data_IF_560754649993
#
_entry.id   IF_560754649993
#
_cell.length_a   1.000
_cell.length_b   1.000
_cell.length_c   1.000
_cell.angle_alpha   90.00
_cell.angle_beta   90.00
_cell.angle_gamma   90.00
#
_symmetry.space_group_name_H-M   'P 1'
#
loop_
_entity.id
_entity.type
_entity.pdbx_description
1 polymer ?
#
# COMPACT_ATOMS: atom_id res chain seq x y z
N UNK A 1 15.74 4.04 6.70
CA UNK A 1 16.12 3.97 7.70
C UNK A 1 15.42 4.01 8.91
N UNK A 2 15.36 3.25 9.69
CA UNK A 2 13.91 2.68 11.27
C UNK A 2 15.14 3.34 12.72
N UNK A 3 14.27 3.83 12.72
CA UNK A 3 14.42 4.21 14.85
C UNK A 3 13.83 3.86 15.29
N UNK A 4 14.40 3.17 16.67
CA UNK A 4 13.92 2.77 17.86
C UNK A 4 13.77 3.74 18.79
N UNK A 5 12.46 3.76 19.00
CA UNK A 5 11.75 4.94 19.87
C UNK A 5 10.76 4.35 20.94
N UNK A 6 10.57 5.01 22.05
CA UNK A 6 9.84 4.78 23.65
C UNK A 6 9.18 5.87 23.32
N UNK A 7 7.68 5.88 22.92
CA UNK A 7 6.92 6.63 23.36
C UNK A 7 5.86 6.61 25.03
N UNK A 8 6.13 7.58 25.97
CA UNK A 8 5.32 7.32 27.10
C UNK A 8 5.09 9.00 26.71
N UNK A 9 3.29 9.11 27.59
CA UNK A 9 2.45 9.95 28.07
C UNK A 9 1.19 8.91 28.98
N UNK A 10 0.77 10.23 29.97
CA UNK A 10 -0.52 9.24 30.50
C UNK A 10 -1.32 8.48 30.13
N UNK A 11 -1.24 8.81 28.65
CA UNK A 11 -2.37 7.69 27.98
C UNK A 11 -1.73 6.19 26.70
N UNK A 12 -0.07 6.87 26.70
CA UNK A 12 0.44 5.85 25.56
C UNK A 12 2.08 5.28 26.53
N UNK A 13 2.09 4.38 26.05
CA UNK A 13 3.51 3.48 26.47
C UNK A 13 3.33 2.41 25.24
N UNK A 14 4.11 2.69 24.07
CA UNK A 14 4.67 1.85 22.96
C UNK A 14 6.20 1.92 22.91
N UNK A 15 6.44 1.15 22.33
CA UNK A 15 8.11 1.27 22.04
C UNK A 15 8.21 0.29 20.38
N UNK A 16 9.19 0.26 20.26
CA UNK A 16 9.74 -0.37 18.66
C UNK A 16 10.38 0.47 17.92
N UNK A 17 9.71 0.40 16.73
CA UNK A 17 10.50 1.16 15.38
C UNK A 17 9.65 1.70 14.63
N UNK A 18 10.18 3.08 14.20
CA UNK A 18 9.24 4.21 13.51
C UNK A 18 10.32 4.55 12.44
N UNK A 19 10.09 5.21 11.31
CA UNK A 19 10.63 6.50 10.48
C UNK A 19 10.77 7.83 10.27
N UNK A 20 11.55 8.58 9.91
CA UNK A 20 11.45 10.10 9.99
C UNK A 20 10.12 10.42 9.22
N UNK A 21 9.45 11.09 9.97
CA UNK A 21 7.92 11.72 9.25
C UNK A 21 6.45 10.80 9.54
N UNK A 22 6.88 9.30 10.30
CA UNK A 22 5.70 8.86 10.37
C UNK A 22 4.95 9.16 12.34
N UNK A 23 4.19 9.32 12.05
CA UNK A 23 3.14 8.86 13.15
C UNK A 23 3.04 8.09 14.56
N UNK A 24 3.84 8.14 15.32
CA UNK A 24 3.96 6.81 16.44
C UNK A 24 4.95 6.01 16.09
N UNK A 25 5.03 4.53 16.77
CA UNK A 25 5.23 3.35 16.46
C UNK A 25 4.87 2.65 14.92
N UNK A 26 5.47 2.09 14.08
CA UNK A 26 5.47 1.61 13.15
C UNK A 26 5.19 0.03 12.64
N UNK A 27 5.95 -0.55 13.88
CA UNK A 27 5.68 -1.64 14.63
C UNK A 27 6.53 -2.02 15.31
N UNK A 28 6.41 -2.87 16.49
CA UNK A 28 6.53 -2.94 17.81
C UNK A 28 5.37 -3.54 19.05
N UNK A 29 5.55 -2.67 19.93
CA UNK A 29 4.54 -3.41 20.93
C UNK A 29 3.99 -2.09 21.97
N UNK A 30 3.19 -1.94 22.97
CA UNK A 30 2.46 -1.68 24.03
C UNK A 30 2.33 -2.84 25.05
N UNK A 31 1.81 -2.63 26.18
CA UNK A 31 1.32 -3.76 27.44
C UNK A 31 0.82 -4.05 26.75
N UNK A 32 -0.67 -4.35 25.78
CA UNK A 32 -1.42 -5.12 25.44
C UNK A 32 -1.00 -6.02 24.54
N UNK A 33 -0.62 -5.28 23.18
CA UNK A 33 -0.36 -5.77 21.72
C UNK A 33 1.09 -5.59 21.42
N UNK A 34 1.27 -6.19 20.54
CA UNK A 34 2.48 -6.74 19.75
C UNK A 34 2.29 -6.65 18.05
N UNK A 35 2.41 -6.03 17.54
CA UNK A 35 2.63 -6.24 15.81
C UNK A 35 3.77 -5.94 15.42
N UNK A 36 4.29 -6.48 13.82
CA UNK A 36 5.30 -6.98 13.13
C UNK A 36 4.64 -6.54 11.44
N UNK A 37 5.29 -6.29 10.48
CA UNK A 37 5.23 -6.00 9.25
C UNK A 37 5.88 -6.76 8.07
N UNK A 38 5.25 -7.04 6.92
CA UNK A 38 6.31 -7.41 5.83
C UNK A 38 5.53 -6.85 4.77
N UNK A 39 6.20 -6.37 3.80
CA UNK A 39 5.91 -6.10 2.39
C UNK A 39 4.57 -6.89 2.11
N UNK A 40 3.43 -6.70 1.41
CA UNK A 40 2.66 -7.55 0.61
C UNK A 40 2.93 -7.90 -0.86
N UNK A 41 3.40 -6.57 -1.01
CA UNK A 41 4.10 -7.13 -2.64
C UNK A 41 2.66 -6.20 -3.62
N UNK A 42 1.65 -5.64 -3.12
CA UNK A 42 0.33 -5.30 -3.73
C UNK A 42 0.87 -4.38 -5.00
N UNK A 43 -0.08 -4.36 -6.10
CA UNK A 43 0.24 -3.96 -7.44
C UNK A 43 -1.03 -2.86 -7.18
N UNK A 44 -0.45 -1.88 -6.69
CA UNK A 44 -1.22 -0.64 -6.23
C UNK A 44 -1.41 0.69 -7.29
N UNK A 45 -0.51 0.43 -8.75
CA UNK A 45 0.18 1.95 -9.60
C UNK A 45 -0.21 0.97 -10.85
N UNK A 46 -0.87 2.02 -11.65
CA UNK A 46 -1.07 1.54 -12.95
C UNK A 46 -0.44 2.74 -13.85
N UNK A 47 -0.18 2.47 -15.19
CA UNK A 47 0.05 3.23 -16.07
C UNK A 47 -0.94 3.81 -17.33
N UNK A 48 -0.81 4.98 -17.42
CA UNK A 48 -2.33 5.02 -18.74
C UNK A 48 -1.58 5.28 -19.75
N UNK A 49 -1.50 5.27 -21.41
CA UNK A 49 -1.41 5.94 -22.40
C UNK A 49 -1.96 6.98 -22.50
N UNK A 50 -2.31 8.07 -22.49
CA UNK A 50 -2.85 9.31 -22.67
C UNK A 50 -2.86 9.55 -25.00
N UNK A 51 -3.53 10.00 -24.86
CA UNK A 51 -3.53 10.66 -26.31
C UNK A 51 -4.09 11.59 -26.29
N UNK A 52 -2.57 12.72 -26.43
CA UNK A 52 -2.88 14.45 -26.38
C UNK A 52 -3.74 15.17 -27.57
N UNK A 53 -4.34 16.25 -27.41
CA UNK A 53 -4.52 16.92 -28.86
C UNK A 53 -3.70 17.79 -29.59
N UNK A 54 -3.48 17.11 -30.40
CA UNK A 54 -2.56 18.31 -31.80
C UNK A 54 -2.57 19.40 -31.82
N UNK A 55 -3.78 20.29 -31.59
CA UNK A 55 -3.96 21.31 -31.81
C UNK A 55 -3.90 22.16 -29.85
N UNK A 56 -3.87 21.49 -29.02
CA UNK A 56 -3.89 22.10 -27.99
C UNK A 56 -3.48 20.95 -26.76
N UNK A 57 -1.87 20.91 -26.16
CA UNK A 57 -1.23 20.47 -25.43
C UNK A 57 -1.83 19.97 -24.28
N UNK A 58 -2.96 20.88 -23.84
CA UNK A 58 -3.69 20.43 -22.49
C UNK A 58 -4.46 19.88 -22.50
N UNK A 59 -5.12 19.23 -23.47
CA UNK A 59 -6.01 18.22 -23.52
C UNK A 59 -5.74 17.12 -23.95
N UNK A 60 -6.81 16.23 -23.30
CA UNK A 60 -6.18 14.37 -23.39
C UNK A 60 -7.86 13.62 -24.06
N UNK A 61 -7.44 12.29 -24.76
CA UNK A 61 -8.42 12.61 -25.05
C UNK A 61 -9.60 11.47 -24.10
N UNK A 62 -10.83 11.42 -24.43
CA UNK A 62 -11.77 10.31 -23.07
C UNK A 62 -12.71 10.07 -24.14
N UNK A 63 -13.13 8.80 -24.44
CA UNK A 63 -14.30 8.11 -24.63
C UNK A 63 -14.51 9.12 -26.17
N UNK A 64 -14.16 9.37 -26.98
CA UNK A 64 -14.55 10.49 -28.34
C UNK A 64 -14.26 12.26 -27.93
N UNK A 65 -14.01 12.26 -26.62
CA UNK A 65 -14.08 13.73 -25.95
C UNK A 65 -12.74 14.10 -25.78
N UNK A 66 -12.27 15.09 -26.04
CA UNK A 66 -11.02 15.99 -25.94
C UNK A 66 -11.42 16.65 -24.29
N UNK A 67 -11.19 16.53 -23.10
CA UNK A 67 -11.34 16.85 -21.74
C UNK A 67 -9.71 18.06 -21.47
N UNK A 68 -9.71 18.83 -20.65
CA UNK A 68 -9.25 19.55 -20.05
C UNK A 68 -8.24 18.69 -18.84
N UNK A 69 -6.89 18.88 -18.84
CA UNK A 69 -5.83 18.22 -17.85
C UNK A 69 -6.06 19.77 -16.54
N UNK A 70 -6.30 19.08 -15.91
CA UNK A 70 -5.62 20.12 -14.51
C UNK A 70 -4.28 20.51 -14.56
N UNK A 71 -4.12 21.80 -14.81
CA UNK A 71 -2.71 22.25 -14.50
C UNK A 71 -2.04 22.89 -13.12
N UNK A 72 -1.17 21.90 -12.81
CA UNK A 72 -0.72 22.49 -11.26
C UNK A 72 0.63 22.90 -11.70
N UNK A 73 0.95 24.12 -10.98
CA UNK A 73 1.90 25.07 -11.02
C UNK A 73 2.85 24.68 -9.76
N UNK A 74 3.88 24.49 -9.73
CA UNK A 74 5.13 23.39 -8.65
C UNK A 74 6.04 24.35 -8.67
N UNK A 75 6.66 25.11 -7.58
CA UNK A 75 7.98 25.95 -7.48
C UNK A 75 9.23 25.61 -6.91
N UNK A 76 9.99 24.59 -7.98
CA UNK A 76 11.18 24.11 -6.91
C UNK A 76 12.38 25.27 -6.61
N UNK A 77 12.32 25.24 -5.00
CA UNK A 77 13.40 26.27 -4.57
C UNK A 77 14.76 25.31 -5.00
N UNK A 78 15.68 26.39 -5.38
CA UNK A 78 16.98 25.77 -5.16
C UNK A 78 18.60 26.46 -4.72
N UNK A 79 19.09 25.80 -3.78
CA UNK A 79 19.76 26.40 -2.78
C UNK A 79 20.89 27.33 -3.81
N UNK A 80 20.79 28.78 -3.49
CA UNK A 80 21.99 29.41 -4.24
C UNK A 80 21.66 29.59 -5.81
N UNK A 81 20.81 29.29 -6.29
CA UNK A 81 20.24 29.58 -7.51
C UNK A 81 18.76 29.96 -7.82
N UNK A 82 18.15 30.98 -8.88
CA UNK A 82 16.94 30.70 -9.21
C UNK A 82 15.93 29.87 -9.13
N UNK A 83 14.72 29.51 -8.18
CA UNK A 83 13.90 28.90 -8.70
C UNK A 83 13.23 28.74 -10.00
N UNK A 84 12.81 27.02 -9.84
CA UNK A 84 12.39 26.31 -11.38
C UNK A 84 11.09 26.64 -10.93
N UNK A 85 10.20 27.08 -12.08
CA UNK A 85 8.47 26.96 -12.22
C UNK A 85 8.58 25.51 -13.45
N UNK A 86 7.96 24.74 -12.84
CA UNK A 86 7.52 23.38 -13.69
C UNK A 86 5.68 23.53 -13.72
N UNK A 87 5.24 23.16 -14.75
CA UNK A 87 3.21 22.60 -14.76
C UNK A 87 3.61 21.16 -15.05
N UNK A 88 2.32 20.36 -13.82
CA UNK A 88 2.17 19.51 -14.10
C UNK A 88 0.80 19.23 -14.67
N UNK A 89 0.67 18.33 -15.74
CA UNK A 89 -0.64 17.89 -16.45
C UNK A 89 -1.50 16.84 -15.22
N UNK A 90 -2.66 16.91 -14.72
CA UNK A 90 -2.98 16.10 -14.50
C UNK A 90 -4.51 15.53 -14.88
N UNK A 91 -4.38 14.51 -15.42
CA UNK A 91 -5.56 13.29 -16.16
C UNK A 91 -6.18 12.51 -15.08
N UNK A 92 -7.39 12.35 -15.36
CA UNK A 92 -8.47 11.24 -14.18
C UNK A 92 -7.45 10.38 -14.07
N UNK A 93 -6.64 9.92 -15.07
CA UNK A 93 -5.71 8.83 -14.34
C UNK A 93 -4.45 9.64 -13.28
N UNK A 94 -4.88 10.43 -12.87
CA UNK A 94 -3.24 10.90 -12.50
C UNK A 94 -2.24 12.17 -13.43
N UNK A 95 -1.09 12.59 -12.51
CA UNK A 95 -0.23 13.08 -13.65
C UNK A 95 0.62 12.66 -14.65
N UNK A 96 1.20 13.34 -15.20
CA UNK A 96 1.70 13.23 -16.65
C UNK A 96 3.29 12.87 -16.34
N UNK A 97 3.77 11.66 -16.29
CA UNK A 97 5.14 11.59 -16.36
C UNK A 97 6.33 11.91 -17.26
N UNK A 98 5.89 11.61 -18.50
CA UNK A 98 6.18 11.59 -19.60
C UNK A 98 5.53 11.97 -20.86
N UNK A 99 5.68 12.81 -21.26
CA UNK A 99 5.29 13.32 -22.81
C UNK A 99 6.05 13.03 -23.91
N UNK A 100 5.50 12.27 -24.75
CA UNK A 100 5.73 11.49 -26.41
C UNK A 100 5.41 12.69 -27.26
N UNK A 101 5.55 14.35 -27.68
CA UNK A 101 5.15 15.18 -28.15
C UNK A 101 5.57 14.86 -29.80
N UNK A 102 6.17 13.83 -29.79
CA UNK A 102 7.07 13.84 -31.42
C UNK A 102 5.76 13.07 -32.11
N UNK A 103 5.36 13.49 -33.25
CA UNK A 103 4.91 12.72 -35.07
C UNK A 103 3.73 13.36 -34.25
N UNK A 104 2.83 13.06 -35.28
CA UNK A 104 1.56 13.60 -35.71
C UNK A 104 0.18 12.86 -34.38
N UNK A 105 0.62 11.82 -33.38
CA UNK A 105 -0.43 11.39 -33.03
C UNK A 105 0.27 11.69 -31.58
N UNK A 106 0.52 12.86 -30.94
CA UNK A 106 1.12 12.83 -29.57
C UNK A 106 0.39 11.71 -28.15
N UNK A 107 1.00 11.44 -27.65
CA UNK A 107 0.88 10.57 -26.55
C UNK A 107 1.72 11.19 -25.27
N UNK A 108 1.42 11.13 -24.10
CA UNK A 108 1.92 10.93 -22.86
C UNK A 108 1.47 10.02 -22.04
N UNK A 109 2.31 9.30 -20.79
CA UNK A 109 2.01 8.23 -20.19
C UNK A 109 1.55 8.94 -18.65
N UNK A 110 0.37 8.62 -17.70
CA UNK A 110 -0.26 9.20 -16.94
C UNK A 110 -0.37 8.07 -15.83
N UNK A 111 0.64 8.07 -14.02
CA UNK A 111 0.82 7.47 -13.58
C UNK A 111 -1.31 7.31 -12.09
N UNK A 112 -1.38 6.53 -12.21
CA UNK A 112 -2.54 6.41 -11.19
C UNK A 112 -2.24 5.26 -10.29
N UNK A 113 -1.74 5.85 -9.18
CA UNK A 113 -1.64 5.59 -8.04
C UNK A 113 -1.86 5.72 -6.79
N UNK A 114 -2.38 4.32 -5.86
CA UNK A 114 -3.46 4.54 -5.07
C UNK A 114 -3.17 5.14 -3.71
N UNK A 115 -2.08 5.85 -3.69
CA UNK A 115 -1.42 6.94 -2.81
C UNK A 115 -2.59 8.34 -3.21
N UNK A 116 -2.54 8.75 -4.28
CA UNK A 116 -3.31 10.12 -4.83
C UNK A 116 -5.18 9.98 -4.13
N UNK A 117 -5.28 9.12 -3.71
CA UNK A 117 -6.94 8.58 -3.26
C UNK A 117 -7.32 8.86 -2.76
N UNK A 118 -6.55 9.94 -1.26
CA UNK A 118 -6.55 10.32 0.28
C UNK A 118 -6.42 9.54 1.61
N UNK A 119 -5.37 9.38 1.81
CA UNK A 119 -4.68 8.03 2.39
C UNK A 119 -5.25 8.53 4.17
N UNK A 120 -5.58 7.41 4.68
CA UNK A 120 -5.73 7.79 6.12
C UNK A 120 -4.73 6.46 7.18
N UNK A 121 -3.95 6.28 6.89
CA UNK A 121 -2.68 5.16 7.20
C UNK A 121 -2.06 6.49 8.83
N UNK A 122 -2.03 7.48 8.52
CA UNK A 122 -1.37 8.24 9.95
C UNK A 122 -2.25 7.73 11.00
N UNK A 123 -3.89 7.81 10.72
CA UNK A 123 -5.08 7.64 11.56
C UNK A 123 -4.88 5.89 12.28
N UNK A 124 -4.43 4.79 11.20
CA UNK A 124 -3.78 3.39 11.62
C UNK A 124 -2.59 3.49 12.72
N UNK A 125 -1.71 4.45 12.37
CA UNK A 125 -0.58 4.22 13.53
C UNK A 125 -1.13 4.65 14.37
N UNK A 126 -2.10 5.92 14.93
CA UNK A 126 -2.74 6.35 16.17
C UNK A 126 -3.09 5.55 16.62
N UNK A 127 -4.07 4.65 16.36
CA UNK A 127 -5.30 3.76 16.85
C UNK A 127 -4.52 2.74 17.32
N UNK A 128 -3.58 2.11 16.31
CA UNK A 128 -2.80 0.89 16.92
C UNK A 128 -1.61 1.33 17.83
N UNK A 129 -1.31 2.42 17.78
CA UNK A 129 0.13 2.18 19.06
C UNK A 129 -1.17 2.11 20.50
N UNK A 130 -2.36 2.88 20.77
CA UNK A 130 -3.35 2.91 21.63
C UNK A 130 -4.25 1.45 21.96
N UNK A 131 -4.17 0.69 20.68
CA UNK A 131 -4.87 -0.82 20.88
C UNK A 131 -4.56 -1.55 22.31
N UNK A 132 -5.75 -2.30 22.99
CA UNK A 132 -5.62 -2.74 23.94
C UNK A 132 -5.79 -4.17 23.72
N UNK A 133 -6.51 -4.82 22.33
CA UNK A 133 -6.38 -6.27 21.99
C UNK A 133 -6.55 -6.11 20.76
N UNK A 134 -6.48 -8.08 20.22
CA UNK A 134 -6.61 -7.90 18.60
C UNK A 134 -7.91 -7.59 17.87
N UNK A 135 -9.08 -7.25 18.31
CA UNK A 135 -10.49 -6.82 17.85
C UNK A 135 -9.77 -4.95 17.66
N UNK A 136 -9.03 -4.32 18.43
CA UNK A 136 -8.40 -2.76 18.23
C UNK A 136 -7.41 -2.89 17.77
N UNK A 137 -7.10 -3.60 17.25
CA UNK A 137 -5.86 -4.00 16.15
C UNK A 137 -6.49 -4.03 14.94
N UNK A 138 -7.23 -4.84 14.76
CA UNK A 138 -7.94 -5.06 12.95
C UNK A 138 -9.03 -3.69 12.66
N UNK A 139 -9.46 -3.07 14.08
CA UNK A 139 -10.24 -1.93 14.03
C UNK A 139 -9.44 -0.60 12.84
N UNK A 140 -7.94 -0.85 13.66
CA UNK A 140 -7.20 0.28 12.99
C UNK A 140 -6.43 0.30 11.99
N UNK A 141 -6.71 -1.08 11.77
CA UNK A 141 -5.99 -1.24 10.42
C UNK A 141 -6.65 -1.28 9.21
N UNK A 142 -8.31 -1.03 9.67
CA UNK A 142 -9.21 -0.62 8.60
C UNK A 142 -8.98 0.38 7.93
N UNK A 143 -7.96 1.26 8.06
CA UNK A 143 -7.29 2.48 8.01
C UNK A 143 -5.30 2.40 6.99
N UNK A 144 -4.93 1.52 7.00
CA UNK A 144 -3.98 1.37 6.77
C UNK A 144 -4.45 0.64 5.36
N UNK A 145 -3.57 1.46 4.43
CA UNK A 145 -3.92 1.40 2.84
C UNK A 145 -2.65 1.30 2.65
N UNK A 146 -1.85 2.56 2.98
CA UNK A 146 -0.33 2.37 2.18
C UNK A 146 0.75 2.32 3.52
N UNK A 147 1.85 2.39 3.37
CA UNK A 147 2.49 1.73 2.27
C UNK A 147 1.96 -0.07 2.11
N UNK A 148 1.54 -0.88 0.84
CA UNK A 148 1.11 -2.16 0.95
C UNK A 148 1.92 -3.27 2.58
N UNK A 149 1.25 -3.37 3.55
CA UNK A 149 1.72 -4.32 4.44
C UNK A 149 1.05 -5.57 4.73
N UNK A 150 1.28 -6.95 5.19
CA UNK A 150 1.14 -7.46 5.74
C UNK A 150 1.47 -7.87 7.10
N UNK A 151 -0.14 -7.08 8.21
CA UNK A 151 0.51 -6.55 9.39
C UNK A 151 0.21 -7.73 10.42
N UNK A 152 1.33 -8.77 11.27
CA UNK A 152 0.81 -9.64 12.16
C UNK A 152 0.99 -8.96 13.31
N UNK A 153 0.02 -9.77 14.01
CA UNK A 153 -0.64 -8.95 15.60
C UNK A 153 -0.66 -9.72 16.60
N UNK A 154 -0.29 -9.98 17.87
CA UNK A 154 -0.87 -10.54 18.72
C UNK A 154 -1.03 -9.77 20.25
N UNK A 155 -2.21 -10.61 20.97
CA UNK A 155 -2.68 -9.92 22.13
C UNK A 155 -1.91 -10.60 23.58
N UNK A 156 -2.20 -9.67 24.70
CA UNK A 156 -1.81 -10.52 26.07
C UNK A 156 -3.22 -11.54 26.52
N UNK A 157 -4.06 -10.93 25.69
CA UNK A 157 -5.21 -12.66 26.08
C UNK A 157 -5.00 -13.93 25.07
N UNK A 158 -4.01 -13.74 24.33
CA UNK A 158 -3.66 -15.02 23.79
C UNK A 158 -3.97 -15.27 22.42
N UNK A 159 -4.54 -14.30 21.73
CA UNK A 159 -4.97 -13.91 20.26
C UNK A 159 -3.70 -13.55 19.53
N UNK A 160 -3.51 -14.29 18.19
CA UNK A 160 -3.03 -14.09 17.13
C UNK A 160 -3.95 -13.47 16.18
N UNK A 161 -3.16 -12.45 14.92
CA UNK A 161 -4.32 -12.05 14.13
C UNK A 161 -3.23 -11.91 12.53
N UNK A 162 -3.69 -12.15 11.69
CA UNK A 162 -2.86 -11.41 10.15
C UNK A 162 -4.32 -10.13 9.62
N UNK A 163 -3.81 -9.41 9.01
CA UNK A 163 -4.49 -8.96 7.83
C UNK A 163 -3.48 -8.33 6.34
N UNK A 164 -3.86 -8.39 5.63
CA UNK A 164 -3.36 -7.88 3.97
C UNK A 164 -3.59 -6.45 4.14
N UNK A 165 -2.88 -5.34 4.71
CA UNK A 165 -3.10 -3.67 4.92
C UNK A 165 -2.71 -3.59 3.78
N UNK A 166 -3.58 -3.11 2.44
CA UNK A 166 -3.34 -2.84 1.64
C UNK A 166 -4.82 -2.07 0.73
N UNK A 167 -4.66 -0.66 -0.78
CA UNK A 167 -5.71 -0.40 -0.96
C UNK A 167 -5.08 -1.28 -2.69
N UNK A 168 -5.91 -2.49 -2.56
CA UNK A 168 -5.97 -3.07 -3.47
C UNK A 168 -6.93 -2.99 -4.71
N UNK A 169 -7.01 -2.70 -5.79
CA UNK A 169 -7.64 -1.77 -6.74
C UNK A 169 -8.47 -2.68 -7.15
N UNK A 170 -9.64 -2.19 -8.04
CA UNK A 170 -10.79 -3.00 -8.60
C UNK A 170 -10.47 -2.46 -9.92
N UNK A 171 -9.53 -3.50 -10.68
CA UNK A 171 -9.49 -3.04 -11.77
C UNK A 171 -10.83 -3.34 -13.33
N UNK A 172 -11.19 -2.55 -13.90
CA UNK A 172 -12.59 -3.09 -14.68
C UNK A 172 -11.88 -4.07 -15.42
N UNK A 173 -10.92 -4.01 -16.05
CA UNK A 173 -9.84 -4.79 -17.15
C UNK A 173 -8.54 -4.61 -17.10
N UNK A 174 -7.94 -5.70 -17.78
CA UNK A 174 -6.01 -6.01 -16.94
C UNK A 174 -6.23 -5.88 -15.77
N UNK A 175 -4.51 -6.74 -15.08
CA UNK A 175 -3.99 -6.74 -14.28
C UNK A 175 -2.91 -5.31 -13.67
N UNK A 176 -3.08 -4.48 -14.64
CA UNK A 176 -2.25 -3.47 -14.41
C UNK A 176 -0.27 -3.65 -14.51
N UNK A 177 -0.05 -5.02 -15.59
CA UNK A 177 1.62 -5.37 -15.63
C UNK A 177 1.83 -4.17 -16.58
N UNK A 178 1.20 -3.80 -17.55
CA UNK A 178 1.56 -3.20 -18.75
C UNK A 178 0.73 -1.65 -19.23
N UNK A 179 1.68 -0.92 -19.53
CA UNK A 179 0.17 0.31 -19.41
C UNK A 179 -0.37 -0.04 -20.32
N UNK A 180 -1.84 1.20 -20.39
CA UNK A 180 -3.16 0.75 -21.19
C UNK A 180 -3.65 2.00 -21.18
N UNK A 181 -4.60 2.11 -22.63
CA UNK A 181 -5.08 2.70 -23.30
C UNK A 181 -6.08 3.53 -22.48
N UNK A 182 -5.79 5.37 -22.37
CA UNK A 182 -6.56 5.52 -20.68
C UNK A 182 -7.64 6.16 -22.33
N UNK A 183 -7.79 6.34 -23.20
CA UNK A 183 -8.92 6.88 -23.92
C UNK A 183 -10.25 5.63 -24.09
N UNK A 184 -9.70 4.88 -23.74
CA UNK A 184 -10.80 3.97 -24.10
C UNK A 184 -12.48 3.95 -22.43
N UNK A 185 -11.69 3.98 -21.80
CA UNK A 185 -12.50 4.00 -20.66
C UNK A 185 -12.80 2.44 -19.71
N UNK A 186 -11.81 1.61 -20.83
CA UNK A 186 -12.03 -0.03 -20.53
C UNK A 186 -11.36 -0.31 -18.98
N UNK A 187 -9.99 0.37 -18.28
CA UNK A 187 -9.30 -0.21 -17.93
C UNK A 187 -8.91 0.73 -16.71
N UNK A 188 -10.44 1.62 -16.09
CA UNK A 188 -10.80 2.37 -15.68
C UNK A 188 -10.29 1.47 -13.65
N UNK A 189 -9.66 2.02 -12.28
CA UNK A 189 -10.54 1.31 -11.72
C UNK A 189 -11.96 1.78 -11.00
N UNK A 190 -12.41 0.59 -10.54
CA UNK A 190 -13.82 0.63 -9.52
C UNK A 190 -14.22 0.78 -8.15
N UNK A 191 -12.52 1.18 -7.51
CA UNK A 191 -12.56 1.61 -6.27
C UNK A 191 -11.61 0.47 -5.41
N UNK A 192 -11.58 0.30 -4.88
CA UNK A 192 -10.93 -0.58 -4.18
C UNK A 192 -11.36 -2.00 -3.08
N UNK A 193 -10.55 -3.00 -2.98
CA UNK A 193 -11.23 -3.92 -2.71
C UNK A 193 -11.36 -3.79 -1.07
N UNK A 194 -13.12 -4.09 -0.19
CA UNK A 194 -13.03 -3.30 0.70
C UNK A 194 -12.57 -4.34 2.24
N UNK A 195 -12.44 -3.78 2.98
CA UNK A 195 -11.00 -4.17 4.03
C UNK A 195 -11.41 -5.61 4.89
N UNK A 196 -12.65 -6.17 4.93
CA UNK A 196 -13.24 -7.67 5.15
C UNK A 196 -12.93 -8.33 3.91
N UNK A 197 -13.24 -7.99 2.63
CA UNK A 197 -12.90 -8.69 1.72
C UNK A 197 -11.06 -9.14 1.90
N UNK A 198 -10.90 -8.35 2.35
CA UNK A 198 -8.78 -8.24 2.44
C UNK A 198 -8.93 -10.16 2.67
N UNK A 199 -7.62 -10.42 2.06
CA UNK A 199 -6.66 -11.84 3.05
C UNK A 199 -6.70 -11.08 4.83
N UNK A 200 -7.10 -11.97 5.58
CA UNK A 200 -6.78 -12.12 6.96
C UNK A 200 -7.21 -13.76 7.55
N UNK A 201 -6.60 -13.16 8.93
CA UNK A 201 -6.52 -14.27 9.59
C UNK A 201 -6.72 -14.09 11.35
N UNK A 202 -7.90 -14.67 11.81
CA UNK A 202 -7.70 -14.91 13.86
C UNK A 202 -7.89 -16.01 13.60
N UNK A 203 -6.40 -16.34 14.96
CA UNK A 203 -6.62 -17.43 16.27
C UNK A 203 -6.19 -18.55 15.04
N UNK A 204 -5.87 -18.76 13.80
CA UNK A 204 -5.97 -19.98 13.01
C UNK A 204 -5.50 -21.32 13.71
N UNK A 205 -5.67 -22.43 12.89
CA UNK A 205 -5.88 -23.92 13.94
C UNK A 205 -4.18 -23.87 14.21
N UNK A 206 -3.46 -23.78 13.30
CA UNK A 206 -2.03 -23.88 13.67
C UNK A 206 -1.43 -23.62 14.99
N UNK A 207 -1.67 -22.18 15.33
CA UNK A 207 -1.46 -22.02 16.63
C UNK A 207 -0.33 -20.36 16.37
N UNK A 208 -0.22 -20.39 14.94
CA UNK A 208 1.25 -19.13 14.26
C UNK A 208 0.46 -18.57 13.27
N UNK A 209 1.52 -18.00 13.16
CA UNK A 209 0.81 -16.73 11.55
C UNK A 209 2.15 -16.23 11.36
N UNK A 210 2.66 -16.74 9.92
CA UNK A 210 3.74 -16.32 9.21
C UNK A 210 3.98 -15.50 8.15
N UNK A 211 4.55 -14.77 8.07
CA UNK A 211 4.81 -13.96 6.21
C UNK A 211 6.33 -13.60 6.05
N UNK A 212 6.45 -13.64 4.88
CA UNK A 212 7.58 -13.38 4.35
C UNK A 212 7.41 -13.31 2.79
N UNK A 213 6.76 -12.15 2.43
CA UNK A 213 6.89 -11.93 0.94
C UNK A 213 5.86 -12.64 0.24
N UNK A 214 5.56 -13.78 0.76
CA UNK A 214 4.52 -14.85 0.15
C UNK A 214 3.64 -14.96 -0.56
N UNK A 215 2.71 -15.06 -1.45
CA UNK A 215 1.12 -14.73 -2.05
C UNK A 215 0.84 -15.60 -0.73
N UNK A 216 0.03 -14.04 -0.51
CA UNK A 216 -1.15 -14.13 0.48
C UNK A 216 -2.62 -14.70 0.49
N UNK A 217 -3.00 -15.21 -0.64
CA UNK A 217 -4.39 -15.50 -1.10
C UNK A 217 -4.74 -16.41 -2.00
N UNK A 218 -4.97 -17.65 -1.95
CA UNK A 218 -5.08 -19.13 -2.22
C UNK A 218 -6.00 -18.52 -4.00
N UNK A 219 -5.64 -19.51 -4.20
CA UNK A 219 -6.33 -19.86 -6.07
C UNK A 219 -7.41 -19.19 -6.14
N UNK A 220 -8.60 -19.33 -5.21
CA UNK A 220 -9.55 -18.79 -5.66
C UNK A 220 -10.18 -17.52 -4.62
N UNK A 221 -9.25 -16.71 -4.53
CA UNK A 221 -9.28 -15.55 -4.10
C UNK A 221 -9.91 -14.58 -5.23
N UNK A 222 -11.46 -13.63 -5.00
CA UNK A 222 -11.76 -13.38 -6.38
C UNK A 222 -10.79 -12.08 -7.24
N UNK A 223 -10.04 -11.20 -6.39
CA UNK A 223 -9.33 -9.87 -6.34
C UNK A 223 -7.89 -10.21 -7.14
N UNK A 224 -7.28 -9.79 -7.33
CA UNK A 224 -5.93 -9.26 -8.02
C UNK A 224 -5.20 -8.49 -7.24
N UNK A 225 -4.20 -9.59 -6.67
CA UNK A 225 -3.14 -8.65 -5.73
C UNK A 225 -1.66 -8.35 -5.90
N UNK A 226 -1.36 -8.94 -6.62
CA UNK A 226 -0.20 -8.64 -7.71
C UNK A 226 0.19 -9.98 -8.63
N UNK A 227 0.96 -9.45 -9.46
CA UNK A 227 2.15 -10.81 -10.28
C UNK A 227 3.13 -10.97 -9.28
N UNK A 228 3.98 -9.95 -8.55
CA UNK A 228 5.32 -10.08 -7.95
C UNK A 228 4.93 -10.91 -6.26
N UNK A 229 5.66 -12.19 -6.27
CA UNK A 229 5.37 -12.55 -4.81
C UNK A 229 7.14 -12.81 -4.54
N UNK A 230 7.26 -12.88 -3.24
CA UNK A 230 8.79 -13.62 -3.05
C UNK A 230 8.58 -15.09 -3.46
N UNK A 231 9.79 -15.63 -3.26
CA UNK A 231 9.84 -17.05 -3.73
C UNK A 231 9.27 -17.69 -2.43
N UNK A 232 8.89 -18.90 -2.42
CA UNK A 232 8.69 -19.69 -1.33
C UNK A 232 9.18 -20.53 -0.39
N UNK A 233 10.92 -20.57 -0.47
CA UNK A 233 11.48 -20.92 0.08
C UNK A 233 11.53 -20.40 1.40
N UNK A 234 11.65 -19.02 1.75
CA UNK A 234 11.74 -18.41 3.01
C UNK A 234 10.38 -18.64 3.46
N UNK A 235 9.35 -18.65 3.37
CA UNK A 235 7.78 -19.33 3.89
C UNK A 235 7.76 -20.74 4.27
N UNK A 236 8.71 -21.35 3.70
CA UNK A 236 8.34 -23.41 3.77
C UNK A 236 9.51 -22.93 4.89
N UNK A 237 10.70 -22.53 4.61
CA UNK A 237 11.34 -22.74 5.75
C UNK A 237 10.95 -22.32 7.07
N UNK A 238 10.27 -20.83 7.49
CA UNK A 238 9.28 -20.92 8.83
C UNK A 238 8.56 -21.73 8.82
N UNK A 239 7.71 -22.12 8.44
CA UNK A 239 6.84 -23.16 8.58
C UNK A 239 7.70 -24.63 9.00
N UNK A 240 8.41 -25.03 8.42
CA UNK A 240 9.55 -26.27 8.88
C UNK A 240 9.88 -25.89 10.16
N UNK A 241 10.61 -24.82 10.64
CA UNK A 241 10.89 -24.66 11.95
C UNK A 241 10.03 -24.17 13.19
N UNK A 242 8.59 -23.10 12.77
CA UNK A 242 7.20 -23.33 13.56
C UNK A 242 7.04 -24.69 13.97
N UNK A 243 6.62 -25.68 12.58
CA UNK A 243 6.18 -27.33 13.36
C UNK A 243 6.99 -28.38 13.89
N UNK A 244 8.28 -28.13 13.84
CA UNK A 244 9.05 -28.67 15.27
C UNK A 244 8.86 -28.38 16.17
N UNK A 245 8.25 -27.99 16.98
CA UNK A 245 8.35 -27.44 18.33
C UNK A 245 7.19 -27.04 18.95
N UNK A 246 6.49 -27.85 19.94
CA UNK A 246 5.44 -27.78 21.23
C UNK A 246 5.22 -26.33 21.60
N UNK A 247 6.17 -25.76 21.80
CA UNK A 247 6.40 -24.34 22.40
C UNK A 247 7.40 -23.88 21.91
N UNK A 248 7.20 -22.56 21.16
CA UNK A 248 8.54 -22.12 21.36
C UNK A 248 9.00 -20.74 22.37
N UNK A 249 10.41 -20.58 23.12
CA UNK A 249 10.42 -19.58 23.61
C UNK A 249 11.17 -18.09 22.78
N UNK A 250 11.38 -16.92 23.67
CA UNK A 250 11.52 -16.34 22.70
C UNK A 250 13.49 -16.62 22.48
N UNK A 251 13.77 -17.17 22.85
CA UNK A 251 15.61 -17.34 22.21
C UNK A 251 15.25 -18.46 21.54
N UNK A 252 14.37 -19.20 20.90
CA UNK A 252 14.17 -19.79 20.03
C UNK A 252 13.87 -19.18 18.78
N UNK A 253 13.48 -17.67 18.58
CA UNK A 253 13.01 -17.23 17.88
C UNK A 253 14.55 -16.11 17.53
N UNK A 254 15.33 -16.33 18.14
CA UNK A 254 16.68 -15.52 17.59
C UNK A 254 17.88 -16.63 17.05
#
# INVERSE_FOLDING_TARGET
VWWEAHLVCPTLNVSGFTMAGAPGIALGHNRHVAWGVTNVMVDDVDFFIEKINPDNPRQYLYQGRWEDMQIVEETIRIKGKDPVKIEIGLTRHGPILEDNNKGTEPTAMAVKWAFTDGLQSAKAFYLLNKATNTHEVALALKYWELPGQNVVFADTGGNIGYWCCAAVPIRSRGDGLLPVPGWSGEYEWKGYVPFEMRPHLINPEPGYIATANNKVASGNYPHFISHYWEPVDRITRIHQLLNTSQKLSVDKFK
#
